data_IF_734123611068
#
_entry.id   IF_734123611068
#
_cell.length_a   1.000
_cell.length_b   1.000
_cell.length_c   1.000
_cell.angle_alpha   90.00
_cell.angle_beta   90.00
_cell.angle_gamma   90.00
#
_symmetry.space_group_name_H-M   'P 1'
#
loop_
_entity.id
_entity.type
_entity.pdbx_description
1 polymer ?
#
# COMPACT_ATOMS: atom_id res chain seq x y z
N UNK A 1 -11.79 -23.45 1.29
CA UNK A 1 -10.93 -22.96 0.55
C UNK A 1 -11.87 -20.97 0.29
N UNK A 2 -10.41 -20.36 0.55
CA UNK A 2 -10.45 -19.39 0.55
C UNK A 2 -11.00 -18.62 -0.60
N UNK A 3 -11.55 -17.86 -1.21
CA UNK A 3 -12.04 -17.39 -2.62
C UNK A 3 -10.62 -16.09 -2.60
N UNK A 4 -9.95 -16.36 -4.62
CA UNK A 4 -9.19 -15.25 -4.49
C UNK A 4 -9.12 -13.98 -3.79
N UNK A 5 -9.93 -13.33 -3.58
CA UNK A 5 -10.42 -12.03 -2.85
C UNK A 5 -10.03 -12.00 -1.80
N UNK A 6 -10.34 -12.76 -0.74
CA UNK A 6 -10.13 -13.18 0.12
C UNK A 6 -8.53 -13.42 0.28
N UNK A 7 -8.22 -13.89 -0.13
CA UNK A 7 -6.10 -13.98 0.02
C UNK A 7 -6.18 -12.69 -0.50
N UNK A 8 -6.18 -11.97 -1.33
CA UNK A 8 -6.09 -10.66 -1.85
C UNK A 8 -6.69 -9.56 -0.29
N UNK A 9 -7.40 -10.26 0.20
CA UNK A 9 -7.81 -8.90 1.46
C UNK A 9 -6.47 -9.16 2.62
N UNK A 10 -5.98 -10.58 2.68
CA UNK A 10 -5.15 -10.44 3.57
C UNK A 10 -4.01 -10.45 3.37
N UNK A 11 -3.84 -10.33 2.28
CA UNK A 11 -2.16 -9.73 1.40
C UNK A 11 -2.49 -8.42 1.81
N UNK A 12 -3.08 -7.70 1.31
CA UNK A 12 -3.52 -6.09 1.35
C UNK A 12 -3.29 -5.55 3.31
N UNK A 13 -3.76 -6.14 4.02
CA UNK A 13 -4.01 -6.39 5.67
C UNK A 13 -2.51 -6.34 6.31
N UNK A 14 -1.54 -7.61 5.36
CA UNK A 14 -0.36 -7.22 5.56
C UNK A 14 0.55 -6.88 5.14
N UNK A 15 0.39 -6.26 3.94
CA UNK A 15 1.50 -4.93 3.26
C UNK A 15 0.81 -3.66 4.27
N UNK A 16 -0.49 -3.06 4.52
CA UNK A 16 -0.68 -2.13 5.25
C UNK A 16 -0.13 -2.14 6.34
N UNK A 17 -0.05 -2.85 7.05
CA UNK A 17 0.74 -3.42 8.60
C UNK A 17 2.12 -3.33 8.74
N UNK A 18 2.91 -3.55 7.82
CA UNK A 18 4.20 -3.47 7.71
C UNK A 18 4.23 -2.13 6.64
N UNK A 19 3.92 -1.00 6.39
CA UNK A 19 3.76 0.07 5.81
C UNK A 19 3.34 0.90 6.79
N UNK A 20 2.73 0.58 7.94
CA UNK A 20 2.54 1.61 9.08
C UNK A 20 3.68 1.01 10.14
N UNK A 21 3.83 -0.02 10.62
CA UNK A 21 5.15 -0.44 11.07
C UNK A 21 6.47 0.62 10.65
N UNK A 22 7.17 0.74 9.48
CA UNK A 22 8.17 1.17 8.98
C UNK A 22 7.67 2.47 9.20
N UNK A 23 6.60 3.35 9.27
CA UNK A 23 6.15 4.58 9.54
C UNK A 23 6.47 4.61 10.91
N UNK A 24 6.26 4.03 11.57
CA UNK A 24 6.34 4.54 12.72
C UNK A 24 7.50 3.91 13.14
N UNK A 25 8.28 3.37 12.89
CA UNK A 25 10.04 2.92 12.61
C UNK A 25 10.87 4.33 12.63
N UNK A 26 11.03 4.34 11.14
CA UNK A 26 11.78 5.28 10.39
C UNK A 26 12.35 6.56 11.40
N UNK A 27 10.86 7.56 12.42
CA UNK A 27 11.53 8.74 12.67
C UNK A 27 12.48 8.31 13.59
N UNK A 28 12.81 6.83 14.16
CA UNK A 28 13.95 6.55 15.34
C UNK A 28 15.04 5.75 14.47
N UNK A 29 15.12 5.72 13.32
CA UNK A 29 16.08 5.29 12.75
C UNK A 29 17.53 6.26 12.21
N UNK A 30 18.57 6.00 12.27
CA UNK A 30 19.80 7.31 11.64
C UNK A 30 19.75 6.75 10.45
N UNK A 31 20.50 8.23 9.58
CA UNK A 31 20.67 8.61 8.26
C UNK A 31 20.42 7.54 7.12
N UNK A 32 21.51 5.93 7.50
CA UNK A 32 21.70 5.47 6.07
C UNK A 32 20.48 3.91 6.50
N UNK A 33 19.99 3.35 7.82
CA UNK A 33 18.99 2.73 7.89
C UNK A 33 17.63 3.77 7.61
N UNK A 34 17.72 4.76 7.67
CA UNK A 34 16.34 5.38 7.58
C UNK A 34 16.18 5.85 6.14
N UNK A 35 17.30 5.99 5.28
CA UNK A 35 17.18 5.57 4.24
C UNK A 35 16.44 4.42 3.16
N UNK A 36 17.21 3.37 3.56
CA UNK A 36 16.84 1.55 3.07
C UNK A 36 15.22 1.52 3.54
N UNK A 37 14.95 1.95 5.19
CA UNK A 37 13.51 1.48 5.34
C UNK A 37 12.76 2.62 4.50
N UNK A 38 12.63 4.01 4.24
CA UNK A 38 11.83 4.46 3.82
C UNK A 38 12.21 4.00 2.03
N UNK A 39 13.03 3.36 1.83
CA UNK A 39 13.06 2.84 0.24
C UNK A 39 12.16 1.64 0.36
N UNK A 40 12.26 0.61 1.22
CA UNK A 40 11.63 -0.26 1.43
C UNK A 40 10.11 -0.15 1.70
N UNK A 41 9.68 0.41 2.02
CA UNK A 41 8.23 1.33 2.27
C UNK A 41 7.46 2.10 1.02
N UNK A 42 8.22 2.85 0.15
CA UNK A 42 8.29 2.89 -0.77
C UNK A 42 7.87 1.81 -1.77
N UNK A 43 8.51 0.85 -1.78
CA UNK A 43 8.51 -0.01 -2.37
C UNK A 43 6.71 -1.27 -2.02
N UNK A 44 7.01 -1.11 -1.04
CA UNK A 44 5.40 -1.67 -0.20
C UNK A 44 4.02 -0.60 -0.42
N UNK A 45 4.65 0.20 -0.87
CA UNK A 45 3.20 0.92 -1.41
C UNK A 45 3.00 0.76 -3.24
N UNK A 46 3.95 0.42 -3.42
CA UNK A 46 3.71 0.17 -4.91
C UNK A 46 3.53 -1.41 -5.08
N UNK A 47 3.65 -2.24 -4.62
CA UNK A 47 3.41 -3.57 -3.82
C UNK A 47 1.70 -3.46 -3.84
N UNK A 48 1.43 -2.95 -2.77
CA UNK A 48 -0.09 -2.94 -2.61
C UNK A 48 -0.79 -2.50 -3.66
N UNK A 49 -0.11 -1.26 -4.29
CA UNK A 49 -1.06 -0.86 -5.28
C UNK A 49 -1.69 -1.38 -6.43
N UNK A 50 -0.26 -2.85 -6.85
CA UNK A 50 -0.24 -3.39 -7.50
C UNK A 50 -1.27 -4.42 -7.26
N UNK A 51 -1.39 -4.60 -6.24
CA UNK A 51 -2.31 -5.95 -5.91
C UNK A 51 -3.97 -5.45 -5.53
N UNK A 52 -4.03 -4.13 -5.61
CA UNK A 52 -5.44 -3.66 -5.42
C UNK A 52 -5.83 -3.50 -6.73
N UNK A 53 -4.36 -3.20 -7.86
CA UNK A 53 -5.07 -3.42 -9.50
C UNK A 53 -5.51 -4.64 -9.67
N UNK A 54 -5.05 -5.97 -9.39
CA UNK A 54 -5.43 -7.07 -9.40
C UNK A 54 -6.70 -7.18 -8.88
N UNK A 55 -7.06 -7.15 -7.25
CA UNK A 55 -7.95 -7.33 -7.38
C UNK A 55 -9.49 -6.41 -7.61
N UNK A 56 -9.14 -5.31 -8.06
CA UNK A 56 -9.60 -4.74 -9.42
C UNK A 56 -10.16 -5.32 -10.60
N UNK A 57 -9.35 -6.06 -10.97
CA UNK A 57 -9.50 -6.64 -12.28
C UNK A 57 -10.54 -8.23 -11.54
N UNK A 58 -9.99 -8.69 -10.41
CA UNK A 58 -10.74 -10.10 -10.65
C UNK A 58 -12.47 -9.55 -10.14
N UNK A 59 -12.53 -8.23 -9.81
CA UNK A 59 -13.65 -7.85 -9.25
C UNK A 59 -14.74 -7.87 -10.52
N UNK A 60 -13.78 -7.21 -11.52
CA UNK A 60 -14.49 -6.92 -13.01
C UNK A 60 -15.30 -8.57 -12.96
N UNK A 61 -14.38 -9.60 -12.97
CA UNK A 61 -14.92 -10.79 -13.96
C UNK A 61 -16.00 -11.43 -12.78
N UNK A 62 -16.30 -10.82 -11.64
CA UNK A 62 -17.48 -11.25 -10.69
C UNK A 62 -19.13 -10.92 -11.32
N UNK A 63 -19.75 -11.51 -10.66
CA UNK A 63 -21.39 -11.03 -11.43
C UNK A 63 -22.05 -9.85 -10.44
N UNK A 64 -22.98 -9.65 -10.63
CA UNK A 64 -23.32 -8.42 -10.73
C UNK A 64 -23.81 -7.79 -9.15
N UNK A 65 -24.25 -9.05 -8.44
CA UNK A 65 -24.49 -9.19 -6.98
C UNK A 65 -23.17 -9.17 -5.89
N UNK A 66 -22.09 -9.59 -6.10
CA UNK A 66 -20.92 -9.86 -5.90
C UNK A 66 -20.04 -8.21 -6.27
N UNK A 67 -19.97 -8.14 -7.72
CA UNK A 67 -19.39 -7.10 -8.04
C UNK A 67 -19.16 -5.47 -7.17
N UNK A 68 -20.85 -5.01 -7.00
CA UNK A 68 -20.63 -3.80 -5.97
C UNK A 68 -20.17 -3.86 -4.99
N UNK A 69 -20.38 -4.91 -3.92
CA UNK A 69 -20.00 -4.59 -2.90
C UNK A 69 -18.07 -5.09 -3.06
N UNK A 70 -17.95 -5.50 -3.55
CA UNK A 70 -16.02 -6.34 -3.33
C UNK A 70 -15.76 -4.77 -4.68
N UNK A 71 -16.33 -4.05 -5.29
CA UNK A 71 -15.51 -2.83 -5.99
C UNK A 71 -15.98 -1.39 -4.74
N UNK A 72 -16.66 -1.42 -3.82
CA UNK A 72 -16.83 -0.21 -3.20
C UNK A 72 -15.31 -0.90 -1.96
N UNK A 73 -15.37 -1.85 -1.84
CA UNK A 73 -14.05 -2.17 -0.75
C UNK A 73 -12.57 -2.13 -1.69
N UNK A 74 -12.30 -2.57 -3.01
CA UNK A 74 -11.03 -1.84 -3.21
C UNK A 74 -11.15 -0.32 -3.13
N UNK A 75 -12.06 0.03 -3.70
CA UNK A 75 -12.00 1.67 -3.94
C UNK A 75 -11.41 2.21 -2.12
N UNK A 76 -12.44 1.74 -1.19
CA UNK A 76 -11.74 2.11 0.10
C UNK A 76 -10.39 1.67 0.18
N UNK A 77 -9.83 0.42 -0.19
CA UNK A 77 -8.31 0.21 0.04
C UNK A 77 -7.40 0.98 -0.85
N UNK A 78 -8.14 1.64 -1.79
CA UNK A 78 -7.33 3.01 -2.51
C UNK A 78 -7.44 4.15 -1.49
N UNK A 79 -8.06 4.12 -1.38
CA UNK A 79 -7.94 6.02 -0.08
C UNK A 79 -7.30 5.49 0.98
N UNK A 80 -7.75 4.77 1.43
CA UNK A 80 -6.79 4.38 2.61
C UNK A 80 -5.46 4.28 1.97
N UNK A 81 -4.72 3.51 0.95
CA UNK A 81 -3.55 3.46 0.69
C UNK A 81 -2.85 5.21 0.13
N UNK A 82 -4.27 5.64 -0.61
CA UNK A 82 -3.16 7.23 -1.17
C UNK A 82 -3.24 7.95 0.73
N UNK A 83 -3.75 8.00 1.48
CA UNK A 83 -3.96 8.48 2.61
C UNK A 83 -2.52 8.28 3.09
N UNK A 84 -2.58 7.16 3.57
CA UNK A 84 -1.07 6.76 4.10
C UNK A 84 0.01 7.26 3.21
N UNK A 85 0.08 7.11 1.95
CA UNK A 85 1.18 7.65 1.25
C UNK A 85 1.19 8.93 1.15
N UNK A 86 0.21 9.67 1.38
CA UNK A 86 0.33 10.99 1.55
C UNK A 86 0.90 11.36 3.01
N UNK A 87 0.52 10.86 4.06
CA UNK A 87 1.37 10.77 5.22
C UNK A 87 2.36 10.63 5.55
N UNK A 88 2.82 9.43 4.28
CA UNK A 88 4.31 9.00 4.48
C UNK A 88 5.07 9.95 4.09
N UNK A 89 4.88 10.81 3.02
CA UNK A 89 5.49 12.55 1.89
C UNK A 89 5.21 13.28 3.61
N UNK A 90 4.32 13.48 3.75
CA UNK A 90 3.95 14.49 4.39
C UNK A 90 4.52 14.76 5.54
N UNK A 91 5.37 13.54 6.47
CA UNK A 91 5.51 13.39 7.94
C UNK A 91 7.55 13.56 7.72
N UNK A 92 7.68 14.38 6.71
CA UNK A 92 8.89 14.87 6.54
C UNK A 92 10.19 13.67 6.53
N UNK A 93 9.73 12.55 5.85
CA UNK A 93 10.57 11.25 5.37
C UNK A 93 11.33 11.87 3.73
N UNK A 94 10.35 12.40 2.97
CA UNK A 94 10.71 13.43 2.39
C UNK A 94 11.84 14.41 2.05
N UNK A 95 12.26 14.57 3.08
CA UNK A 95 13.47 15.66 3.29
C UNK A 95 15.13 15.01 2.49
N UNK A 96 15.27 13.72 2.41
CA UNK A 96 15.99 13.22 1.29
C UNK A 96 15.75 13.29 0.22
N UNK A 97 16.53 13.64 -0.60
CA UNK A 97 17.05 14.21 -1.55
C UNK A 97 16.07 12.76 -2.80
N UNK A 98 15.45 13.26 -3.30
CA UNK A 98 14.47 12.20 -4.78
C UNK A 98 15.95 12.47 -5.36
N UNK A 99 16.28 11.23 -5.89
CA UNK A 99 17.44 11.16 -7.10
C UNK A 99 16.50 11.45 -8.08
N UNK A 100 16.94 12.72 -8.82
CA UNK A 100 17.01 13.11 -10.07
C UNK A 100 16.89 11.94 -11.08
N UNK A 101 15.89 11.18 -11.59
CA UNK A 101 15.95 10.74 -12.51
C UNK A 101 16.42 11.38 -13.82
N UNK A 102 17.20 11.00 -15.22
CA UNK A 102 18.17 11.65 -15.84
C UNK A 102 17.25 11.60 -16.89
#
# INVERSE_FOLDING_TARGET
>A
MSSLLDNYEKQYGALTCEITLNMGRIPKLKSDEKQKVVHETSMLFDETKDLIEQMSLEVQELGPALKDKYAKRVECFLSELEKLKTEFWTSGYALLPRPLTA
#
